data_IF_436476204511
#
_entry.id   IF_436476204511
#
_cell.length_a   1.000
_cell.length_b   1.000
_cell.length_c   1.000
_cell.angle_alpha   90.00
_cell.angle_beta   90.00
_cell.angle_gamma   90.00
#
_symmetry.space_group_name_H-M   'P 1'
#
loop_
_entity.id
_entity.type
_entity.pdbx_description
1 polymer ?
#
# COMPACT_ATOMS: atom_id res chain seq x y z
N UNK A 1 -35.51 -17.87 -20.97
CA UNK A 1 -35.06 -19.06 -19.70
C UNK A 1 -33.64 -18.47 -19.81
N UNK A 2 -32.86 -18.27 -20.35
CA UNK A 2 -31.10 -17.72 -20.59
C UNK A 2 -30.85 -17.09 -19.64
N UNK A 3 -32.03 -15.67 -19.53
CA UNK A 3 -31.13 -15.09 -17.65
C UNK A 3 -30.79 -15.44 -16.67
N UNK A 4 -31.43 -16.46 -16.13
CA UNK A 4 -31.66 -16.92 -15.08
C UNK A 4 -30.13 -17.85 -14.52
N UNK A 5 -29.60 -18.29 -15.52
CA UNK A 5 -28.47 -19.32 -15.78
C UNK A 5 -27.18 -18.66 -15.81
N UNK A 6 -27.31 -17.30 -15.75
CA UNK A 6 -25.97 -16.29 -16.08
C UNK A 6 -25.82 -15.69 -14.35
N UNK A 7 -27.23 -15.53 -14.21
CA UNK A 7 -27.28 -14.75 -12.65
C UNK A 7 -26.64 -15.64 -11.73
N UNK A 8 -27.32 -17.05 -11.69
CA UNK A 8 -27.08 -17.84 -10.94
C UNK A 8 -25.32 -18.17 -10.90
N UNK A 9 -24.45 -18.29 -12.02
CA UNK A 9 -23.21 -18.29 -12.12
C UNK A 9 -22.58 -17.50 -11.82
N UNK A 10 -22.63 -15.62 -12.05
CA UNK A 10 -22.34 -14.65 -11.41
C UNK A 10 -22.23 -14.54 -9.74
N UNK A 11 -23.72 -14.92 -9.21
CA UNK A 11 -23.27 -14.65 -7.88
C UNK A 11 -22.42 -15.72 -7.27
N UNK A 12 -22.24 -16.71 -7.63
CA UNK A 12 -21.44 -18.03 -6.96
C UNK A 12 -19.57 -17.00 -6.95
N UNK A 13 -19.32 -16.05 -7.79
CA UNK A 13 -18.51 -15.60 -7.70
C UNK A 13 -18.32 -14.61 -6.01
N UNK A 14 -19.59 -14.35 -5.98
CA UNK A 14 -20.01 -13.23 -4.54
C UNK A 14 -20.49 -13.96 -3.01
N UNK A 15 -21.24 -15.32 -3.44
CA UNK A 15 -21.68 -16.22 -2.17
C UNK A 15 -21.38 -17.57 -2.47
N UNK A 16 -20.78 -17.85 -1.49
CA UNK A 16 -20.83 -19.54 -1.19
C UNK A 16 -22.26 -19.37 0.04
N UNK A 17 -22.74 -20.64 -0.53
CA UNK A 17 -23.98 -21.28 0.44
C UNK A 17 -23.31 -22.16 1.00
N UNK A 18 -23.51 -22.44 2.83
CA UNK A 18 -23.21 -23.46 3.14
C UNK A 18 -24.97 -24.08 3.86
N UNK A 19 -25.02 -25.34 3.14
CA UNK A 19 -26.29 -25.99 3.38
C UNK A 19 -25.72 -26.57 4.65
N UNK A 20 -26.55 -25.81 5.58
CA UNK A 20 -26.51 -26.77 7.09
C UNK A 20 -26.62 -28.44 7.20
N UNK A 21 -25.84 -28.47 8.24
CA UNK A 21 -25.74 -30.35 8.31
C UNK A 21 -26.84 -30.91 9.35
N UNK A 22 -27.57 -30.08 9.77
CA UNK A 22 -28.81 -31.03 10.18
C UNK A 22 -30.36 -30.29 9.46
N UNK A 23 -30.93 -31.19 9.88
CA UNK A 23 -32.32 -31.17 9.10
C UNK A 23 -33.36 -29.70 10.16
N UNK A 24 -33.36 -28.69 9.56
CA UNK A 24 -33.82 -27.54 10.08
C UNK A 24 -33.41 -26.41 10.47
N UNK A 25 -32.38 -26.02 10.07
CA UNK A 25 -31.69 -24.72 9.99
C UNK A 25 -31.32 -24.04 8.06
N UNK A 26 -31.93 -23.48 8.01
CA UNK A 26 -31.91 -22.00 7.20
C UNK A 26 -30.37 -22.12 6.78
N UNK A 27 -30.28 -22.47 5.34
CA UNK A 27 -28.53 -22.35 5.05
C UNK A 27 -27.95 -21.25 5.39
N UNK A 28 -26.91 -20.49 5.50
CA UNK A 28 -26.36 -19.49 5.35
C UNK A 28 -25.17 -19.34 4.49
N UNK A 29 -25.93 -17.69 3.86
CA UNK A 29 -25.23 -17.20 2.88
C UNK A 29 -23.52 -16.39 3.24
N UNK A 30 -22.37 -16.69 3.19
CA UNK A 30 -21.13 -16.15 3.30
C UNK A 30 -20.80 -15.56 2.05
N UNK A 31 -19.72 -14.27 2.16
CA UNK A 31 -19.32 -14.06 0.77
C UNK A 31 -17.95 -14.62 0.42
N UNK A 32 -17.71 -14.82 -0.91
CA UNK A 32 -16.20 -15.14 -1.32
C UNK A 32 -15.38 -14.63 -0.67
N UNK A 33 -13.88 -14.52 -0.49
CA UNK A 33 -12.36 -14.10 -0.42
C UNK A 33 -12.68 -12.68 -1.16
N UNK A 34 -13.30 -12.80 -2.31
CA UNK A 34 -13.18 -12.02 -3.68
C UNK A 34 -14.26 -11.16 -3.17
N UNK A 35 -15.20 -11.05 -2.64
CA UNK A 35 -16.38 -10.78 -2.36
C UNK A 35 -16.20 -9.72 -1.31
N UNK A 36 -15.21 -10.29 -0.48
CA UNK A 36 -15.11 -9.61 1.28
C UNK A 36 -14.23 -8.29 0.62
N UNK A 37 -13.06 -8.83 -0.60
CA UNK A 37 -11.98 -7.89 -0.36
C UNK A 37 -12.65 -6.97 -1.28
N UNK A 38 -13.78 -7.15 -2.59
CA UNK A 38 -14.42 -5.70 -3.12
C UNK A 38 -15.13 -5.09 -1.92
N UNK A 39 -16.11 -5.74 -1.73
CA UNK A 39 -16.94 -4.85 -0.37
C UNK A 39 -15.76 -4.24 0.28
N UNK A 40 -14.61 -4.16 1.34
CA UNK A 40 -14.34 -3.52 1.20
C UNK A 40 -13.19 -2.69 0.81
N UNK A 41 -12.70 -3.20 -0.59
CA UNK A 41 -12.35 -1.83 -1.24
C UNK A 41 -13.34 -0.72 -1.66
N UNK A 42 -15.56 -1.14 -1.89
CA UNK A 42 -16.14 -0.01 -1.89
C UNK A 42 -16.27 0.43 -0.83
N UNK A 43 -15.89 -0.04 0.63
CA UNK A 43 -16.27 0.23 2.24
C UNK A 43 -15.22 1.40 1.97
N UNK A 44 -13.82 0.92 1.58
CA UNK A 44 -12.80 2.12 1.65
C UNK A 44 -13.07 2.94 0.71
N UNK A 45 -13.80 2.44 -0.18
CA UNK A 45 -13.95 4.09 -1.65
C UNK A 45 -14.92 5.02 -1.03
N UNK A 46 -16.27 4.82 -0.46
CA UNK A 46 -17.12 5.29 0.61
C UNK A 46 -16.88 5.98 1.89
N UNK A 47 -16.36 5.53 2.78
CA UNK A 47 -15.85 5.78 3.97
C UNK A 47 -14.49 5.22 4.36
N UNK A 48 -13.57 6.78 3.49
CA UNK A 48 -11.83 6.37 3.57
C UNK A 48 -11.62 7.37 4.66
N UNK A 49 -11.20 6.83 5.33
CA UNK A 49 -10.70 7.31 7.02
C UNK A 49 -9.15 7.85 6.89
N UNK A 50 -8.38 7.71 5.48
CA UNK A 50 -6.97 7.79 5.04
C UNK A 50 -7.01 9.22 4.28
N UNK A 51 -8.33 9.59 4.07
CA UNK A 51 -8.04 10.93 2.91
C UNK A 51 -7.03 11.83 3.34
N UNK A 52 -7.58 11.93 4.96
CA UNK A 52 -7.59 13.01 5.39
C UNK A 52 -5.66 12.99 6.19
N UNK A 53 -5.09 11.44 6.43
CA UNK A 53 -3.94 11.53 6.91
C UNK A 53 -2.97 11.46 6.11
N UNK A 54 -1.91 11.87 6.32
CA UNK A 54 -0.09 11.33 5.44
C UNK A 54 0.06 10.27 5.01
N UNK A 55 -0.11 9.82 4.44
CA UNK A 55 0.90 8.02 4.09
C UNK A 55 2.35 8.22 4.85
N UNK A 56 3.13 9.22 4.97
CA UNK A 56 4.19 9.06 6.04
C UNK A 56 4.19 8.72 7.00
N UNK A 57 3.11 9.12 8.25
CA UNK A 57 2.65 8.40 9.21
C UNK A 57 1.58 7.19 9.58
N UNK A 58 1.53 6.66 8.65
CA UNK A 58 0.60 5.66 8.70
C UNK A 58 2.05 4.11 7.84
N UNK A 59 3.24 4.94 7.23
CA UNK A 59 4.50 3.97 6.98
C UNK A 59 5.50 4.21 8.35
N UNK A 60 5.60 5.37 9.05
CA UNK A 60 6.10 5.04 10.17
C UNK A 60 5.31 4.53 11.90
N UNK A 61 4.45 4.77 11.55
CA UNK A 61 3.22 3.95 12.61
C UNK A 61 3.90 2.44 12.50
N UNK A 62 3.47 1.83 11.91
CA UNK A 62 3.71 0.20 11.12
C UNK A 62 5.22 -0.14 10.71
N UNK A 63 5.97 0.35 10.33
CA UNK A 63 6.90 0.23 9.30
C UNK A 63 8.45 1.08 10.08
N UNK A 64 8.25 0.95 11.37
CA UNK A 64 9.38 1.48 11.82
C UNK A 64 10.01 0.61 13.12
N UNK A 65 11.65 0.22 12.95
CA UNK A 65 12.79 0.16 13.78
C UNK A 65 13.33 0.59 14.80
N UNK A 66 12.74 0.45 15.98
CA UNK A 66 13.21 1.66 17.21
C UNK A 66 14.84 0.69 17.59
N UNK A 67 15.70 1.34 17.50
CA UNK A 67 16.94 0.91 18.35
C UNK A 67 17.14 -0.14 19.51
N UNK A 68 17.63 -1.35 19.14
CA UNK A 68 16.96 -2.18 20.37
C UNK A 68 15.81 -2.85 21.49
N UNK A 69 15.15 -2.43 20.14
CA UNK A 69 13.80 -3.02 20.27
C UNK A 69 13.52 -4.52 19.64
N UNK A 70 14.41 -5.05 18.65
CA UNK A 70 14.38 -6.45 18.16
C UNK A 70 15.90 -6.88 18.94
N UNK A 71 15.35 -7.77 19.58
CA UNK A 71 16.85 -8.17 20.40
C UNK A 71 16.95 -10.14 19.88
N UNK A 72 15.83 -10.69 19.92
CA UNK A 72 16.01 -12.03 19.49
C UNK A 72 14.80 -12.23 18.38
N UNK A 73 14.74 -13.23 17.39
CA UNK A 73 14.15 -13.82 16.61
C UNK A 73 12.79 -13.45 17.13
N UNK A 74 12.18 -14.13 17.82
CA UNK A 74 11.10 -14.06 18.46
C UNK A 74 10.34 -13.06 18.45
N UNK A 75 11.26 -11.41 18.78
CA UNK A 75 10.44 -10.07 18.63
C UNK A 75 10.03 -9.82 17.14
N UNK A 76 11.03 -10.36 16.25
CA UNK A 76 10.78 -10.32 14.74
C UNK A 76 9.64 -10.62 14.30
N UNK A 77 9.37 -12.49 14.72
CA UNK A 77 8.35 -12.88 14.31
C UNK A 77 6.94 -12.32 14.88
N UNK A 78 7.00 -11.70 15.87
CA UNK A 78 5.60 -11.32 16.72
C UNK A 78 5.33 -9.72 16.23
N UNK A 79 6.60 -9.07 15.40
CA UNK A 79 6.39 -7.70 14.99
C UNK A 79 6.04 -7.46 13.25
N UNK A 80 6.74 -8.34 13.13
CA UNK A 80 6.54 -8.54 11.03
C UNK A 80 6.57 -9.82 10.68
N UNK A 81 6.33 -10.90 11.40
CA UNK A 81 5.47 -12.38 10.63
C UNK A 81 4.51 -12.29 10.44
N UNK A 82 3.91 -13.18 9.02
CA UNK A 82 2.76 -13.38 8.09
C UNK A 82 1.38 -12.41 8.91
N UNK A 83 0.93 -12.82 9.63
CA UNK A 83 -0.01 -12.62 10.74
C UNK A 83 -0.55 -11.55 10.79
N UNK A 84 0.40 -10.83 11.70
CA UNK A 84 0.41 -9.87 12.05
C UNK A 84 0.81 -8.52 11.05
N UNK A 85 1.39 -8.71 9.87
CA UNK A 85 1.68 -7.72 9.38
C UNK A 85 0.63 -7.09 7.97
N UNK A 86 0.02 -8.70 7.43
CA UNK A 86 -1.04 -8.99 6.30
C UNK A 86 -2.05 -7.72 7.00
N UNK A 87 -2.21 -6.95 8.28
CA UNK A 87 -3.10 -5.63 8.17
C UNK A 87 -2.47 -4.42 8.19
N UNK A 88 -1.44 -4.67 8.74
CA UNK A 88 -0.45 -3.69 8.23
C UNK A 88 -0.10 -3.33 6.56
N UNK A 89 0.47 -4.01 5.82
CA UNK A 89 0.43 -4.30 4.67
C UNK A 89 -1.02 -3.91 3.56
N UNK A 90 -2.03 -4.02 4.52
CA UNK A 90 -3.10 -3.53 3.81
C UNK A 90 -3.77 -2.23 4.20
N UNK A 91 -3.43 -1.41 5.13
CA UNK A 91 -3.88 -0.46 5.80
C UNK A 91 -3.20 0.32 4.96
N UNK A 92 -1.71 -0.17 4.32
CA UNK A 92 -0.69 0.93 3.47
C UNK A 92 -1.18 0.63 2.14
N UNK A 93 -1.63 -0.39 1.68
CA UNK A 93 -2.55 -0.17 0.23
C UNK A 93 -3.76 0.28 0.38
N UNK A 94 -4.00 0.51 1.32
CA UNK A 94 -5.82 1.08 1.25
C UNK A 94 -5.48 2.49 1.18
N UNK A 95 -4.27 2.60 1.50
CA UNK A 95 -4.06 4.45 1.67
C UNK A 95 -3.78 4.69 0.36
N UNK A 96 -2.93 4.22 -0.52
CA UNK A 96 -2.50 4.25 -1.93
C UNK A 96 -3.64 4.45 -2.59
N UNK A 97 -4.45 3.72 -2.48
CA UNK A 97 -5.98 3.85 -3.19
C UNK A 97 -6.65 4.79 -2.83
N UNK A 98 -6.45 5.35 -1.56
CA UNK A 98 -7.34 6.21 -1.47
C UNK A 98 -6.73 7.90 -2.43
N UNK A 99 -4.91 7.47 -1.93
CA UNK A 99 -4.41 8.74 -2.69
C UNK A 99 -4.43 8.79 -4.08
N UNK A 100 -4.66 7.72 -4.88
CA UNK A 100 -4.99 7.32 -6.65
C UNK A 100 -5.96 7.99 -6.48
N UNK A 101 -7.35 7.63 -6.26
CA UNK A 101 -8.62 8.09 -6.28
C UNK A 101 -8.54 9.72 -6.16
N UNK A 102 -7.92 10.02 -4.91
CA UNK A 102 -7.79 11.65 -4.86
C UNK A 102 -6.91 12.72 -6.10
N UNK A 103 -6.50 11.53 -6.20
CA UNK A 103 -5.68 12.74 -7.69
C UNK A 103 -6.44 11.99 -9.07
N UNK A 104 -6.64 11.29 -9.25
CA UNK A 104 -8.00 11.43 -10.12
C UNK A 104 -9.30 12.21 -10.35
N UNK A 105 -9.98 12.27 -8.80
CA UNK A 105 -10.86 13.06 -8.71
C UNK A 105 -9.83 14.96 -9.01
N UNK A 106 -9.00 14.76 -8.74
CA UNK A 106 -8.46 16.50 -8.55
C UNK A 106 -8.14 16.65 -10.17
N UNK A 107 -7.26 15.45 -11.18
CA UNK A 107 -7.26 15.73 -11.96
C UNK A 107 -8.42 16.09 -13.58
N UNK A 108 -9.81 14.93 -12.94
CA UNK A 108 -10.68 15.36 -13.42
C UNK A 108 -11.36 16.89 -13.09
N UNK A 109 -11.10 17.57 -11.88
CA UNK A 109 -11.60 18.84 -11.69
C UNK A 109 -10.64 19.61 -12.84
N UNK A 110 -9.19 19.19 -12.92
CA UNK A 110 -8.54 20.48 -13.33
C UNK A 110 -8.78 20.10 -14.78
N UNK A 111 -9.73 18.59 -15.57
CA UNK A 111 -10.26 19.32 -17.26
C UNK A 111 -11.36 19.81 -17.38
N UNK A 112 -12.22 20.08 -16.09
CA UNK A 112 -13.62 20.97 -16.22
C UNK A 112 -12.91 22.12 -16.38
N UNK A 113 -11.88 22.52 -15.28
CA UNK A 113 -11.28 23.82 -15.30
C UNK A 113 -10.67 24.16 -16.55
N UNK A 114 -10.07 23.90 -16.70
CA UNK A 114 -9.43 23.77 -18.80
C UNK A 114 -10.85 23.69 -19.70
N UNK A 115 -11.85 23.63 -19.72
CA UNK A 115 -12.96 23.45 -20.56
C UNK A 115 -13.91 24.46 -20.36
N UNK A 116 -14.12 25.24 -19.63
CA UNK A 116 -14.36 26.30 -18.45
C UNK A 116 -14.78 27.39 -19.85
N UNK A 117 -15.88 27.90 -20.11
CA UNK A 117 -15.64 29.02 -21.80
C UNK A 117 -16.02 30.29 -20.47
N UNK A 118 -16.91 29.87 -19.30
CA UNK A 118 -17.36 30.99 -18.67
C UNK A 118 -16.89 31.28 -17.74
N UNK A 119 -15.78 31.32 -17.16
CA UNK A 119 -15.58 31.94 -15.69
C UNK A 119 -13.95 32.78 -16.03
N UNK A 120 -14.35 33.92 -15.64
CA UNK A 120 -13.45 34.69 -15.90
C UNK A 120 -11.42 33.98 -15.32
N UNK A 121 -10.60 34.88 -15.89
CA UNK A 121 -9.23 34.69 -15.97
C UNK A 121 -8.84 34.01 -14.40
N UNK A 122 -9.07 35.14 -13.55
CA UNK A 122 -8.97 35.39 -12.25
C UNK A 122 -9.64 33.78 -11.05
N UNK A 123 -10.97 33.69 -11.87
CA UNK A 123 -11.47 32.69 -11.20
C UNK A 123 -10.82 31.09 -11.22
N UNK A 124 -10.63 31.46 -13.06
CA UNK A 124 -9.69 30.22 -13.19
C UNK A 124 -8.53 29.64 -12.50
N UNK A 125 -7.80 30.86 -12.58
CA UNK A 125 -6.09 30.68 -12.60
C UNK A 125 -6.20 29.94 -10.91
N UNK A 126 -7.12 30.72 -10.12
CA UNK A 126 -7.40 30.27 -8.30
C UNK A 126 -8.11 28.90 -8.12
N UNK A 127 -9.15 28.56 -8.74
CA UNK A 127 -9.55 26.93 -9.16
C UNK A 127 -8.52 26.19 -9.28
N UNK A 128 -7.56 26.66 -10.27
CA UNK A 128 -6.46 25.86 -10.78
C UNK A 128 -4.98 25.97 -9.78
N UNK A 129 -5.01 27.26 -9.30
CA UNK A 129 -4.26 26.75 -7.79
C UNK A 129 -4.40 25.92 -6.92
N UNK A 130 -5.44 26.39 -6.50
CA UNK A 130 -6.07 24.95 -5.43
C UNK A 130 -5.75 23.54 -5.78
N UNK A 131 -5.65 22.92 -7.07
CA UNK A 131 -5.52 22.00 -7.25
C UNK A 131 -4.30 21.53 -7.59
N UNK A 132 -3.72 22.21 -8.43
CA UNK A 132 -1.73 22.39 -7.69
C UNK A 132 -1.67 22.36 -6.97
N UNK A 133 -1.81 22.68 -5.08
CA UNK A 133 -1.74 22.86 -4.35
C UNK A 133 -1.91 21.05 -3.76
N UNK A 134 -2.53 21.02 -4.02
CA UNK A 134 -3.07 19.45 -3.92
C UNK A 134 -2.49 18.70 -4.39
N UNK A 135 -1.95 18.67 -5.29
CA UNK A 135 -0.49 17.66 -6.39
C UNK A 135 0.70 17.76 -5.69
N UNK A 136 0.84 18.91 -5.10
CA UNK A 136 2.13 19.26 -4.49
C UNK A 136 2.25 18.59 -3.07
N UNK A 137 1.44 19.00 -2.40
CA UNK A 137 1.42 18.60 -1.05
C UNK A 137 1.33 16.85 -0.96
N UNK A 138 0.75 16.35 -2.17
CA UNK A 138 0.50 14.67 -2.05
C UNK A 138 2.13 13.71 -2.47
N UNK A 139 2.87 14.90 -3.10
CA UNK A 139 4.35 14.92 -4.27
C UNK A 139 5.00 14.77 -2.85
N UNK A 140 4.93 15.79 -1.82
CA UNK A 140 5.81 15.71 -0.68
C UNK A 140 5.61 14.69 0.07
N UNK A 141 4.33 14.36 0.71
CA UNK A 141 3.83 13.25 1.43
C UNK A 141 4.49 11.99 0.57
N UNK A 142 4.28 11.62 -0.85
CA UNK A 142 4.74 10.01 -1.34
C UNK A 142 5.74 10.37 -0.85
N UNK A 143 6.99 11.12 -1.23
CA UNK A 143 8.62 11.23 -1.23
C UNK A 143 8.99 11.14 0.30
N UNK A 144 8.21 11.86 1.25
CA UNK A 144 8.47 11.49 2.57
C UNK A 144 8.31 9.58 3.00
N UNK A 145 6.88 9.39 2.28
CA UNK A 145 7.22 7.88 2.94
C UNK A 145 8.09 7.03 2.04
N UNK A 146 8.28 7.23 1.14
CA UNK A 146 9.25 6.19 -0.11
C UNK A 146 10.64 6.50 1.13
N UNK A 147 10.91 7.20 1.53
CA UNK A 147 12.04 8.13 2.68
C UNK A 147 12.26 7.07 3.65
N UNK A 148 11.08 6.38 4.50
CA UNK A 148 10.72 6.05 5.74
C UNK A 148 10.85 4.87 5.43
N UNK A 149 10.26 4.56 4.28
CA UNK A 149 10.47 2.95 3.51
C UNK A 149 11.81 2.57 3.44
N UNK A 150 12.65 3.29 2.65
CA UNK A 150 14.04 2.84 2.36
C UNK A 150 14.90 2.98 3.95
N UNK A 151 14.66 3.83 5.01
CA UNK A 151 15.12 3.46 6.49
C UNK A 151 14.95 2.42 7.34
N UNK A 152 13.33 2.11 7.24
CA UNK A 152 13.25 0.90 7.28
C UNK A 152 13.67 -0.66 7.16
N UNK A 153 13.61 -0.81 6.04
CA UNK A 153 14.11 -1.69 4.83
C UNK A 153 15.83 -2.10 5.34
N UNK A 154 16.30 -0.83 5.06
CA UNK A 154 17.80 -1.07 5.58
C UNK A 154 18.25 -1.44 6.73
N UNK A 155 17.42 -0.84 7.67
CA UNK A 155 17.72 -0.76 9.26
C UNK A 155 16.93 -3.17 9.10
N UNK A 156 15.92 -3.16 8.30
CA UNK A 156 15.72 -4.72 8.49
C UNK A 156 16.50 -5.31 7.87
N UNK A 157 17.37 -5.07 7.02
CA UNK A 157 18.58 -5.89 6.37
C UNK A 157 19.61 -5.80 7.02
N UNK A 158 20.38 -4.77 7.96
CA UNK A 158 20.73 -4.39 9.25
C UNK A 158 21.08 -5.55 9.72
N UNK A 159 19.64 -5.55 10.44
CA UNK A 159 19.50 -6.74 11.68
C UNK A 159 19.24 -7.86 11.15
N UNK A 160 18.74 -8.52 9.96
CA UNK A 160 18.96 -9.46 9.48
C UNK A 160 20.42 -10.39 9.20
N UNK A 161 21.48 -9.23 8.65
CA UNK A 161 22.75 -9.48 8.59
C UNK A 161 23.41 -9.90 9.86
N UNK A 162 22.71 -9.34 11.08
CA UNK A 162 23.57 -9.66 12.40
C UNK A 162 22.99 -11.26 12.95
N UNK A 163 21.74 -11.54 12.33
CA UNK A 163 21.35 -12.77 12.66
C UNK A 163 22.28 -13.51 11.78
N UNK A 164 22.90 -13.45 10.16
CA UNK A 164 23.86 -14.19 9.89
C UNK A 164 25.21 -14.13 10.23
N UNK A 165 25.71 -13.02 10.78
CA UNK A 165 26.92 -13.15 11.80
C UNK A 165 27.37 -13.94 12.42
N UNK A 166 26.09 -14.18 13.33
CA UNK A 166 25.91 -15.10 14.45
C UNK A 166 25.76 -16.75 13.95
N UNK A 167 25.76 -17.28 12.54
CA UNK A 167 26.18 -18.50 12.34
C UNK A 167 27.71 -18.58 11.71
N UNK A 168 27.98 -17.10 10.94
CA UNK A 168 29.63 -17.04 10.41
C UNK A 168 30.51 -17.11 11.48
N UNK A 169 30.16 -16.61 12.87
CA UNK A 169 30.73 -16.40 13.89
C UNK A 169 30.62 -17.61 14.76
N UNK A 170 30.07 -18.69 14.79
CA UNK A 170 29.77 -19.93 15.17
C UNK A 170 31.40 -20.62 15.26
N UNK A 171 31.99 -20.35 16.61
CA UNK A 171 33.18 -20.92 16.78
C UNK A 171 34.11 -22.37 16.55
N UNK A 172 32.98 -23.18 16.04
CA UNK A 172 33.80 -24.63 15.84
C UNK A 172 32.84 -25.37 15.32
N UNK A 173 33.58 -26.91 14.46
CA UNK A 173 32.74 -27.56 14.02
C UNK A 173 31.76 -28.55 15.30
N UNK A 174 30.42 -28.51 15.56
CA UNK A 174 29.55 -29.51 16.14
C UNK A 174 30.70 -30.57 16.56
N UNK A 175 30.39 -31.46 17.70
CA UNK A 175 31.35 -32.31 18.31
C UNK A 175 30.23 -33.05 19.22
N UNK A 176 28.73 -32.52 19.67
CA UNK A 176 28.31 -33.14 20.48
C UNK A 176 26.36 -32.45 20.09
N UNK A 177 25.98 -33.45 20.21
CA UNK A 177 24.00 -32.73 19.82
C UNK A 177 23.66 -31.76 20.75
N UNK A 178 24.10 -31.25 21.80
CA UNK A 178 23.95 -29.79 22.44
C UNK A 178 24.30 -28.99 20.96
N UNK A 179 25.56 -28.59 20.50
CA UNK A 179 25.99 -27.54 19.72
C UNK A 179 25.54 -28.34 18.75
N UNK A 180 25.17 -29.48 17.99
CA UNK A 180 24.17 -29.11 16.79
C UNK A 180 22.55 -28.47 16.38
N UNK A 181 22.11 -28.83 18.21
CA UNK A 181 21.28 -28.29 18.17
C UNK A 181 21.65 -26.56 18.17
N UNK A 182 22.31 -26.03 19.38
CA UNK A 182 22.83 -24.87 18.88
C UNK A 182 22.74 -23.57 17.91
N UNK A 183 23.45 -24.62 16.82
CA UNK A 183 23.78 -24.43 15.60
C UNK A 183 22.70 -24.28 14.49
N UNK A 184 21.95 -26.05 14.68
CA UNK A 184 20.86 -25.48 14.01
C UNK A 184 19.51 -24.72 14.33
N UNK A 185 19.56 -24.14 15.60
CA UNK A 185 18.69 -22.48 15.90
C UNK A 185 19.12 -21.54 15.26
N UNK A 186 20.26 -21.24 15.70
CA UNK A 186 20.81 -20.09 15.07
C UNK A 186 20.61 -19.68 13.31
N UNK A 187 20.91 -20.91 12.85
CA UNK A 187 20.35 -20.84 11.49
C UNK A 187 19.16 -21.02 10.75
N UNK A 188 18.33 -21.33 11.78
CA UNK A 188 16.38 -21.00 11.44
C UNK A 188 16.51 -19.72 11.80
N UNK A 189 17.30 -18.91 12.98
CA UNK A 189 16.52 -17.86 13.44
C UNK A 189 17.18 -16.86 12.14
N UNK A 190 18.21 -17.08 11.32
CA UNK A 190 18.90 -16.36 10.18
C UNK A 190 17.91 -16.89 9.09
N UNK A 191 17.52 -17.27 8.87
CA UNK A 191 16.37 -18.58 7.90
C UNK A 191 14.80 -17.72 8.07
N UNK A 192 14.36 -17.41 9.26
CA UNK A 192 12.82 -16.55 9.60
C UNK A 192 13.28 -15.47 9.09
N UNK A 193 14.39 -14.84 9.71
CA UNK A 193 14.30 -13.20 9.77
C UNK A 193 14.72 -13.17 8.17
N UNK A 194 15.12 -13.66 7.46
CA UNK A 194 15.45 -13.72 5.70
C UNK A 194 14.36 -13.82 5.12
N UNK A 195 13.37 -15.04 5.43
CA UNK A 195 11.71 -14.55 4.94
C UNK A 195 10.92 -13.79 5.26
N UNK A 196 11.20 -12.52 6.21
CA UNK A 196 10.68 -11.76 6.99
C UNK A 196 10.82 -10.61 5.86
N UNK A 197 12.37 -10.82 5.96
CA UNK A 197 12.64 -9.43 4.89
C UNK A 197 12.69 -9.81 3.07
N UNK A 198 12.42 -10.51 3.01
CA UNK A 198 11.76 -11.10 1.96
C UNK A 198 10.30 -10.82 1.20
N UNK A 199 9.55 -11.17 2.18
CA UNK A 199 8.18 -10.71 2.42
C UNK A 199 7.75 -8.93 2.75
N UNK A 200 9.00 -8.48 3.09
CA UNK A 200 8.51 -7.14 3.19
C UNK A 200 9.33 -6.78 1.61
N UNK A 201 10.47 -7.25 1.37
CA UNK A 201 10.76 -6.48 0.32
C UNK A 201 9.77 -6.98 -1.30
N UNK A 202 9.02 -7.83 -1.30
CA UNK A 202 8.15 -8.11 -2.28
C UNK A 202 6.91 -7.05 -2.03
N UNK A 203 6.39 -7.00 -0.91
CA UNK A 203 5.48 -6.23 -0.84
C UNK A 203 5.72 -4.65 -1.10
N UNK A 204 7.10 -4.48 -0.95
CA UNK A 204 7.44 -2.58 -0.87
C UNK A 204 7.82 -2.61 -2.52
N UNK A 205 7.94 -3.55 -3.42
CA UNK A 205 7.76 -3.54 -4.50
C UNK A 205 6.79 -3.31 -5.20
N UNK A 206 5.80 -3.72 -4.87
CA UNK A 206 3.88 -3.49 -5.07
C UNK A 206 3.62 -2.40 -5.04
N UNK A 207 4.08 -1.56 -3.45
CA UNK A 207 4.04 -0.13 -3.16
C UNK A 207 4.69 1.07 -4.43
N UNK A 208 6.22 0.48 -4.53
CA UNK A 208 6.90 1.44 -5.40
C UNK A 208 6.33 1.33 -6.87
N UNK A 209 6.01 0.20 -7.25
CA UNK A 209 4.71 0.48 -8.69
C UNK A 209 3.50 1.22 -8.28
N UNK A 210 2.79 0.92 -7.39
CA UNK A 210 1.89 1.75 -6.86
C UNK A 210 2.04 3.55 -6.97
N UNK A 211 2.84 4.04 -6.30
CA UNK A 211 3.82 4.95 -6.23
C UNK A 211 4.14 5.68 -7.47
N UNK A 212 5.49 5.07 -8.23
CA UNK A 212 5.25 5.36 -9.73
C UNK A 212 3.71 5.62 -10.64
N UNK A 213 3.01 5.06 -10.70
CA UNK A 213 1.65 5.10 -11.34
C UNK A 213 1.41 6.43 -10.74
N UNK A 214 1.35 6.97 -9.28
CA UNK A 214 0.70 7.93 -8.78
C UNK A 214 1.14 9.25 -9.15
N UNK A 215 2.44 9.08 -9.49
CA UNK A 215 3.62 10.04 -9.45
C UNK A 215 3.33 9.88 -11.43
N UNK A 216 3.38 9.68 -12.37
CA UNK A 216 2.79 9.49 -13.68
C UNK A 216 1.65 10.71 -13.51
N UNK A 217 0.81 10.36 -12.83
CA UNK A 217 -0.54 11.27 -12.64
C UNK A 217 -0.12 12.98 -12.52
N UNK A 218 0.91 12.78 -11.27
CA UNK A 218 1.15 14.13 -11.03
C UNK A 218 2.05 14.89 -12.22
N UNK A 219 2.66 14.25 -12.99
CA UNK A 219 3.69 15.04 -13.80
C UNK A 219 2.70 14.86 -15.00
N UNK A 220 1.68 14.10 -15.66
CA UNK A 220 0.88 14.55 -16.86
C UNK A 220 -0.04 15.82 -16.20
N UNK A 221 -0.71 15.87 -14.72
CA UNK A 221 -1.26 17.00 -14.78
C UNK A 221 -0.57 18.13 -14.04
N UNK A 222 0.69 18.35 -14.13
CA UNK A 222 2.02 19.06 -14.37
C UNK A 222 2.27 19.62 -15.87
N UNK A 223 2.13 18.39 -16.48
CA UNK A 223 2.60 19.00 -18.23
C UNK A 223 0.78 20.04 -18.73
N UNK A 224 -0.29 19.62 -18.35
CA UNK A 224 -1.37 20.58 -18.25
C UNK A 224 -1.02 22.02 -18.28
N UNK A 225 -0.43 22.22 -17.17
CA UNK A 225 -0.09 23.46 -16.45
C UNK A 225 0.83 24.40 -17.22
N UNK A 226 1.96 23.45 -17.46
CA UNK A 226 2.52 24.50 -19.12
C UNK A 226 1.53 24.69 -20.23
N UNK A 227 0.99 23.90 -20.71
CA UNK A 227 -0.12 24.19 -21.93
C UNK A 227 -1.77 25.50 -21.39
N UNK A 228 -1.68 25.40 -19.93
CA UNK A 228 -2.56 26.37 -19.71
C UNK A 228 -1.41 27.72 -19.32
N UNK A 229 -0.68 27.87 -18.98
CA UNK A 229 0.93 28.79 -18.77
C UNK A 229 0.76 29.52 -20.27
N UNK A 230 1.16 28.32 -21.24
CA UNK A 230 1.15 29.12 -22.59
C UNK A 230 -0.33 29.44 -23.37
N UNK A 231 -1.22 29.33 -22.74
CA UNK A 231 -2.36 29.36 -23.51
C UNK A 231 -2.90 31.00 -23.09
N UNK A 232 -2.38 31.39 -21.58
CA UNK A 232 -2.57 32.36 -21.09
C UNK A 232 -1.46 33.40 -21.39
N UNK A 233 -0.32 33.29 -21.61
CA UNK A 233 0.86 33.96 -22.45
C UNK A 233 0.68 34.69 -23.60
N UNK A 234 0.60 33.47 -24.44
CA UNK A 234 0.05 33.63 -26.17
C UNK A 234 -1.53 33.38 -26.55
N UNK A 235 -1.86 34.60 -26.14
CA UNK A 235 -3.36 35.32 -26.72
C UNK A 235 -3.18 35.65 -28.39
N UNK A 236 -3.43 34.75 -29.01
CA UNK A 236 -3.59 34.49 -30.75
C UNK A 236 -4.00 35.75 -30.77
N UNK A 237 -2.75 36.25 -31.67
CA UNK A 237 -2.95 37.73 -32.35
C UNK A 237 -3.35 36.80 -33.55
N UNK A 238 -4.48 36.87 -33.41
CA UNK A 238 -6.24 37.08 -34.69
C UNK A 238 -6.88 38.26 -34.20
#
# INVERSE_FOLDING_TARGET
MKVYRNLRGSLKIYFIFSSGTYRGEPGKYYLTDHAESVVELMKNKLENPYKDFPLKQSFEKYFTLCTGEIRIISDLERRFGKEFVSGHKRIINNHLSALEDELSEAYDQLNLILQSEEQSATVLVKNFVNVFKTFGERAEDITNAISSKDKFLRSLRERVDEFYAAVELYPHVPTNAEELAELDNIKNDWRIAREILQDMDDFFKTVDYKISNIRKQILNASGKLSELHENFFFPCVF
#
